data_IF_489584584371
#
_entry.id   IF_489584584371
#
_cell.length_a   1.000
_cell.length_b   1.000
_cell.length_c   1.000
_cell.angle_alpha   90.00
_cell.angle_beta   90.00
_cell.angle_gamma   90.00
#
_symmetry.space_group_name_H-M   'P 1'
#
loop_
_entity.id
_entity.type
_entity.pdbx_description
1 polymer ?
#
# COMPACT_ATOMS: atom_id res chain seq x y z
N UNK A 1 -23.12 8.60 18.48
CA UNK A 1 -23.53 7.62 17.68
C UNK A 1 -22.37 7.00 17.25
N UNK A 2 -21.53 6.13 17.26
CA UNK A 2 -19.92 5.75 16.88
C UNK A 2 -20.24 4.41 16.97
N UNK A 3 -20.39 3.93 15.37
CA UNK A 3 -20.39 2.68 15.19
C UNK A 3 -19.02 2.04 14.84
N UNK A 4 -18.02 1.53 15.80
CA UNK A 4 -16.95 0.98 15.61
C UNK A 4 -16.94 -0.55 16.59
N UNK A 5 -17.77 -1.07 15.39
CA UNK A 5 -18.58 -3.20 15.77
C UNK A 5 -16.97 -3.47 15.16
N UNK A 6 -16.02 -3.65 16.22
CA UNK A 6 -15.13 -4.28 16.38
C UNK A 6 -15.44 -5.81 16.16
N UNK A 7 -15.63 -6.63 14.91
CA UNK A 7 -16.23 -7.91 14.40
C UNK A 7 -14.28 -8.25 14.98
N UNK A 8 -14.25 -9.37 16.62
CA UNK A 8 -13.36 -9.79 16.39
C UNK A 8 -13.99 -11.12 15.96
N UNK A 9 -12.73 -11.80 14.73
CA UNK A 9 -12.54 -12.99 13.86
C UNK A 9 -11.96 -13.95 15.06
N UNK A 10 -12.32 -15.16 14.64
CA UNK A 10 -11.47 -15.95 15.93
C UNK A 10 -10.57 -16.99 14.97
N UNK A 11 -9.86 -16.95 16.25
CA UNK A 11 -8.45 -18.64 16.01
C UNK A 11 -7.65 -18.44 14.66
N UNK A 12 -6.52 -18.54 14.64
CA UNK A 12 -5.29 -19.85 15.43
C UNK A 12 -3.99 -19.32 16.21
N UNK A 13 -3.68 -20.14 16.70
CA UNK A 13 -2.02 -20.26 17.50
C UNK A 13 -0.85 -19.33 16.32
N UNK A 14 -0.87 -19.48 15.02
CA UNK A 14 -0.09 -19.05 14.20
C UNK A 14 -0.14 -17.50 13.62
N UNK A 15 -0.69 -16.54 14.55
CA UNK A 15 -1.52 -15.32 14.47
C UNK A 15 0.05 -13.88 14.60
N UNK A 16 1.13 -14.25 14.53
CA UNK A 16 2.08 -13.08 14.64
C UNK A 16 2.38 -12.17 13.55
N UNK A 17 1.56 -12.03 13.07
CA UNK A 17 1.85 -11.73 11.47
C UNK A 17 1.02 -10.57 10.97
N UNK A 18 -0.20 -10.21 11.17
CA UNK A 18 -1.19 -9.42 10.49
C UNK A 18 -1.87 -7.77 11.22
N UNK A 19 -0.68 -7.19 11.63
CA UNK A 19 -1.24 -5.93 12.14
C UNK A 19 -0.22 -4.98 11.26
N UNK A 20 -1.23 -4.01 10.57
CA UNK A 20 -0.51 -2.74 9.80
C UNK A 20 1.01 -2.78 9.97
N UNK A 21 1.50 -2.39 11.09
CA UNK A 21 3.19 -2.25 11.86
C UNK A 21 3.78 -3.90 10.72
N UNK A 22 3.13 -5.08 11.26
CA UNK A 22 3.55 -6.12 10.97
C UNK A 22 3.93 -6.50 9.05
N UNK A 23 2.93 -5.83 9.06
CA UNK A 23 2.85 -5.78 7.23
C UNK A 23 3.92 -4.50 6.40
N UNK A 24 4.18 -3.29 6.85
CA UNK A 24 5.62 -2.45 6.89
C UNK A 24 6.30 -3.04 7.59
N UNK A 25 6.84 -3.82 8.28
CA UNK A 25 8.09 -3.81 9.03
C UNK A 25 8.14 -5.52 7.68
N UNK A 26 7.77 -6.09 7.05
CA UNK A 26 7.65 -7.13 6.23
C UNK A 26 8.43 -6.29 5.42
N UNK A 27 6.89 -5.40 4.52
CA UNK A 27 7.84 -4.65 3.51
C UNK A 27 8.93 -3.77 3.42
N UNK A 28 9.38 -3.21 4.50
CA UNK A 28 10.66 -2.44 4.69
C UNK A 28 11.81 -3.79 5.12
N UNK A 29 11.49 -5.00 5.45
CA UNK A 29 12.73 -5.60 5.75
C UNK A 29 13.17 -6.43 4.00
N UNK A 30 12.09 -6.92 3.01
CA UNK A 30 12.15 -7.35 1.52
C UNK A 30 10.94 -7.24 0.68
N UNK A 31 11.02 -6.60 -0.03
CA UNK A 31 9.69 -6.62 -1.10
C UNK A 31 9.45 -7.83 -1.62
N UNK A 32 10.04 -8.84 -2.12
CA UNK A 32 10.02 -10.05 -2.63
C UNK A 32 9.20 -11.31 -1.34
N UNK A 33 9.58 -11.08 -0.05
CA UNK A 33 8.88 -12.03 0.68
C UNK A 33 7.62 -11.25 1.00
N UNK A 34 7.47 -9.86 0.93
CA UNK A 34 6.37 -9.51 1.06
C UNK A 34 5.19 -9.61 0.26
N UNK A 35 5.82 -9.35 -0.98
CA UNK A 35 4.43 -10.02 -2.06
C UNK A 35 4.35 -11.31 -2.12
N UNK A 36 5.20 -11.97 -1.83
CA UNK A 36 4.77 -13.79 -1.52
C UNK A 36 3.86 -14.14 -0.31
N UNK A 37 4.40 -13.20 1.19
CA UNK A 37 3.51 -13.31 1.76
C UNK A 37 2.39 -13.43 1.88
N UNK A 38 1.87 -12.03 0.77
CA UNK A 38 0.77 -10.88 0.83
C UNK A 38 -0.42 -11.72 -0.44
N UNK A 39 0.68 -12.57 -1.91
CA UNK A 39 -0.25 -13.83 -1.98
C UNK A 39 -0.50 -14.65 -2.02
N UNK A 40 0.17 -15.41 -0.82
CA UNK A 40 -0.68 -16.66 0.12
C UNK A 40 -1.76 -16.17 0.69
N UNK A 41 -1.42 -14.93 1.53
CA UNK A 41 -2.67 -14.32 2.18
C UNK A 41 -4.11 -13.95 1.74
N UNK A 42 -3.39 -13.95 0.20
CA UNK A 42 -4.95 -13.56 -0.39
C UNK A 42 -5.17 -14.56 -1.24
N UNK A 43 -5.07 -15.65 -1.16
CA UNK A 43 -5.70 -16.77 -1.58
C UNK A 43 -7.08 -17.06 -0.08
N UNK A 44 -6.94 -16.76 1.11
CA UNK A 44 -7.28 -17.13 2.20
C UNK A 44 -8.63 -15.42 2.52
N UNK A 45 -8.26 -14.44 1.77
CA UNK A 45 -8.85 -12.76 1.98
C UNK A 45 -8.64 -12.40 0.54
N UNK A 46 -9.22 -12.60 -0.42
CA UNK A 46 -9.10 -12.33 -1.93
C UNK A 46 -9.80 -11.06 -2.06
N UNK A 47 -10.78 -10.17 -1.44
CA UNK A 47 -11.26 -8.82 -0.97
C UNK A 47 -10.97 -8.00 -0.06
N UNK A 48 -10.10 -8.54 0.54
CA UNK A 48 -9.41 -8.07 1.69
C UNK A 48 -8.43 -6.70 1.22
N UNK A 49 -8.47 -5.28 1.51
CA UNK A 49 -7.71 -4.29 1.40
C UNK A 49 -6.80 -4.25 2.46
N UNK A 50 -5.91 -4.33 2.02
CA UNK A 50 -4.20 -4.14 3.23
C UNK A 50 -4.06 -2.77 3.65
N UNK A 51 -4.56 -2.62 4.75
CA UNK A 51 -4.07 -0.81 5.25
C UNK A 51 -2.78 -0.72 5.59
N UNK A 52 -2.77 -0.12 4.64
CA UNK A 52 -0.98 1.03 4.78
C UNK A 52 -1.10 2.52 5.01
N UNK A 53 -2.33 2.90 5.13
CA UNK A 53 -2.53 4.24 5.06
C UNK A 53 -1.81 4.90 5.96
N UNK A 54 -1.53 6.28 5.37
CA UNK A 54 -0.42 7.34 6.81
C UNK A 54 0.71 6.73 7.12
N UNK A 55 1.26 5.92 6.30
CA UNK A 55 2.42 4.92 6.34
C UNK A 55 3.46 6.37 5.96
N UNK A 56 4.64 6.62 6.74
CA UNK A 56 5.94 7.54 6.26
C UNK A 56 6.93 6.54 5.53
N UNK A 57 6.91 6.56 3.97
CA UNK A 57 7.75 5.68 3.16
C UNK A 57 8.17 7.11 1.89
N UNK A 58 8.69 7.91 3.04
CA UNK A 58 8.93 8.97 2.08
C UNK A 58 10.82 8.49 2.41
N UNK A 59 11.52 9.24 1.25
CA UNK A 59 13.37 9.02 1.20
C UNK A 59 13.82 7.31 1.12
N UNK A 60 12.88 6.31 0.58
CA UNK A 60 12.85 5.52 0.24
C UNK A 60 13.55 5.51 -1.16
N UNK A 61 15.00 5.31 -1.21
CA UNK A 61 16.08 5.05 -2.81
C UNK A 61 15.80 4.44 -3.40
N UNK A 62 16.00 4.34 -4.71
CA UNK A 62 16.56 3.77 -5.75
C UNK A 62 17.00 2.11 -5.53
N UNK A 63 15.18 1.84 -6.25
CA UNK A 63 14.95 0.24 -5.78
C UNK A 63 14.38 -0.41 -4.90
N UNK A 64 14.21 0.37 -3.90
CA UNK A 64 13.65 -0.52 -2.47
C UNK A 64 12.53 -0.89 -2.07
N UNK A 65 11.51 -0.62 -3.57
CA UNK A 65 10.25 -1.04 -3.90
C UNK A 65 9.94 -1.61 -5.03
N UNK A 66 10.91 -1.76 -5.37
CA UNK A 66 11.01 -2.50 -6.98
C UNK A 66 10.67 -3.62 -7.07
N UNK A 67 9.42 -4.30 -7.68
CA UNK A 67 8.58 -5.33 -7.82
C UNK A 67 7.44 -5.17 -7.04
N UNK A 68 7.26 -4.42 -5.92
CA UNK A 68 5.98 -4.16 -5.01
C UNK A 68 4.75 -4.58 -5.78
N UNK A 69 4.17 -5.22 -5.67
CA UNK A 69 2.61 -5.53 -5.92
C UNK A 69 1.55 -4.57 -5.21
N UNK A 70 1.11 -3.17 -5.66
CA UNK A 70 0.10 -2.66 -5.14
C UNK A 70 -1.14 -2.82 -5.11
N UNK A 71 -1.64 -4.22 -6.00
CA UNK A 71 -3.40 -4.84 -6.30
C UNK A 71 -3.62 -4.15 -4.40
N UNK A 72 -4.76 -3.86 -4.40
CA UNK A 72 -5.74 -3.75 -3.51
C UNK A 72 -4.69 -3.72 -1.86
N UNK A 73 -3.63 -2.30 -2.19
CA UNK A 73 -3.21 -1.83 -0.61
C UNK A 73 -3.81 -0.24 -0.73
N UNK A 74 -3.73 -0.10 0.03
CA UNK A 74 -4.40 0.86 0.33
C UNK A 74 -3.20 2.03 1.46
N UNK A 75 -2.70 2.68 0.19
CA UNK A 75 -1.76 3.91 0.73
C UNK A 75 -2.40 5.07 0.55
N UNK A 76 -3.41 5.61 1.40
CA UNK A 76 -4.43 6.66 1.06
C UNK A 76 -3.29 7.61 2.44
N UNK A 77 -3.33 8.75 2.12
CA UNK A 77 -2.42 9.66 3.27
C UNK A 77 -0.99 8.89 3.44
N UNK A 78 -0.88 8.24 2.66
CA UNK A 78 0.85 7.54 3.21
C UNK A 78 1.90 8.85 2.38
N UNK A 79 3.01 8.70 2.57
CA UNK A 79 4.04 10.07 2.19
C UNK A 79 5.13 8.88 1.13
N UNK A 80 5.23 9.35 0.09
CA UNK A 80 5.85 8.99 -0.72
C UNK A 80 7.03 10.45 -1.33
N UNK A 81 7.21 11.40 -0.39
CA UNK A 81 7.65 12.62 -1.14
C UNK A 81 9.33 12.08 -1.28
N UNK A 82 9.88 12.45 -2.40
CA UNK A 82 10.95 12.21 -3.05
C UNK A 82 11.60 10.56 -3.43
N UNK A 83 10.40 9.75 -3.46
CA UNK A 83 10.81 8.32 -3.69
C UNK A 83 10.25 8.08 -4.85
N UNK A 84 11.61 6.95 -5.31
CA UNK A 84 11.51 6.53 -6.41
C UNK A 84 10.10 4.86 -6.78
N UNK A 85 9.78 5.49 -7.33
CA UNK A 85 8.12 4.89 -7.60
C UNK A 85 8.54 3.69 -8.86
N UNK A 86 9.36 3.96 -9.67
CA UNK A 86 9.49 3.04 -11.39
C UNK A 86 9.52 1.90 -11.08
N UNK A 87 9.37 0.87 -10.10
CA UNK A 87 9.06 -0.35 -9.96
C UNK A 87 8.45 -0.64 -9.36
N UNK A 88 7.02 0.40 -9.20
CA UNK A 88 5.89 -0.69 -8.61
C UNK A 88 4.83 -0.76 -9.72
N UNK A 89 4.53 -2.00 -9.24
CA UNK A 89 3.56 -2.88 -10.16
C UNK A 89 2.28 -2.49 -9.71
N UNK A 90 1.13 -3.05 -10.72
CA UNK A 90 -0.15 -2.32 -10.58
C UNK A 90 -0.80 -1.48 -9.84
N UNK A 91 -0.13 -0.23 -10.02
CA UNK A 91 -0.01 0.85 -9.43
C UNK A 91 -1.58 1.56 -9.52
N UNK A 92 -2.28 1.44 -10.64
CA UNK A 92 -3.56 1.35 -10.98
C UNK A 92 -4.95 0.38 -10.11
N UNK A 93 -4.30 -0.21 -9.00
CA UNK A 93 -5.20 -1.86 -8.33
C UNK A 93 -5.39 -1.09 -6.73
N UNK A 94 -4.20 -0.33 -6.43
CA UNK A 94 -3.89 0.32 -5.32
C UNK A 94 -4.94 1.79 -4.90
N UNK A 95 -5.33 1.93 -4.08
CA UNK A 95 -5.60 3.32 -3.42
C UNK A 95 -4.76 4.70 -2.97
N UNK A 96 -4.74 5.47 -3.93
CA UNK A 96 -3.59 6.55 -3.72
C UNK A 96 -4.46 7.67 -3.28
N UNK A 97 -5.41 7.66 -2.49
CA UNK A 97 -6.35 9.20 -2.14
C UNK A 97 -5.62 10.02 -1.04
N UNK A 98 -5.51 11.13 -1.54
CA UNK A 98 -4.66 12.15 -0.63
C UNK A 98 -2.87 11.51 -0.35
N UNK A 99 -2.52 10.51 -1.13
CA UNK A 99 -0.63 10.04 -0.59
C UNK A 99 -0.25 11.53 -1.32
N UNK A 100 0.74 11.54 -0.63
CA UNK A 100 2.05 12.59 -0.56
C UNK A 100 3.42 12.12 -1.71
N UNK A 101 2.66 13.19 -2.79
CA UNK A 101 3.63 12.07 -4.05
C UNK A 101 4.14 13.42 -5.01
N UNK A 102 4.82 14.28 -4.29
CA UNK A 102 6.05 15.63 -4.35
C UNK A 102 6.74 15.24 -4.59
N UNK A 103 7.90 15.49 -5.77
CA UNK A 103 9.13 14.75 -5.80
C UNK A 103 9.79 13.50 -6.63
N UNK A 104 7.95 13.00 -6.64
CA UNK A 104 8.66 11.31 -7.14
C UNK A 104 9.11 11.32 -7.98
N UNK A 105 9.68 10.23 -8.78
CA UNK A 105 10.33 9.36 -9.73
C UNK A 105 9.17 8.61 -10.43
N UNK A 106 8.44 8.32 -11.35
CA UNK A 106 7.72 7.68 -11.87
C UNK A 106 8.17 7.36 -13.28
N UNK A 107 7.55 6.33 -14.02
CA UNK A 107 6.86 6.52 -15.70
C UNK A 107 5.69 7.14 -15.75
N UNK A 108 5.85 7.63 -17.08
CA UNK A 108 5.25 8.18 -17.65
C UNK A 108 3.46 7.61 -17.34
N UNK A 109 3.58 6.46 -17.54
CA UNK A 109 2.01 5.49 -17.36
C UNK A 109 1.55 5.60 -15.98
N UNK A 110 3.02 5.70 -15.20
CA UNK A 110 2.67 5.71 -13.09
C UNK A 110 2.20 6.91 -13.41
N UNK A 111 2.47 7.95 -13.74
CA UNK A 111 2.41 9.25 -13.87
C UNK A 111 0.95 9.83 -14.04
N UNK A 112 0.26 8.99 -14.97
CA UNK A 112 -1.03 9.33 -15.42
C UNK A 112 -2.00 8.54 -14.58
N UNK A 113 -1.52 7.33 -13.87
CA UNK A 113 -2.76 6.56 -13.04
C UNK A 113 -2.50 7.45 -11.75
N UNK A 114 -1.42 7.94 -11.15
CA UNK A 114 -1.11 8.49 -9.97
C UNK A 114 -1.73 9.77 -9.83
N UNK A 115 -1.92 10.54 -11.02
CA UNK A 115 -2.49 11.86 -11.07
C UNK A 115 -3.83 11.79 -11.09
N UNK A 116 -4.61 11.22 -11.87
CA UNK A 116 -5.64 10.44 -11.95
C UNK A 116 -6.58 10.43 -10.96
N UNK A 117 -6.00 8.96 -10.12
CA UNK A 117 -6.47 9.33 -8.94
C UNK A 117 -6.69 10.28 -7.38
N UNK A 118 -5.50 10.88 -7.42
CA UNK A 118 -4.82 11.69 -6.82
C UNK A 118 -5.63 13.02 -6.56
N UNK A 119 -6.45 13.12 -8.12
CA UNK A 119 -7.30 14.43 -8.50
C UNK A 119 -7.96 14.11 -8.24
N UNK A 120 -8.80 12.92 -8.66
CA UNK A 120 -10.07 12.44 -8.11
C UNK A 120 -10.68 12.31 -7.00
N UNK A 121 -9.48 12.23 -5.77
CA UNK A 121 -9.74 12.35 -4.75
C UNK A 121 -9.87 13.64 -3.92
N UNK A 122 -9.01 14.62 -4.35
CA UNK A 122 -9.47 16.05 -4.22
C UNK A 122 -10.81 16.91 -4.40
N UNK A 123 -11.06 15.61 -5.57
CA UNK A 123 -12.60 16.49 -6.19
C UNK A 123 -14.10 16.06 -5.35
N UNK A 124 -13.70 14.97 -4.64
CA UNK A 124 -14.46 13.98 -3.97
C UNK A 124 -15.18 14.95 -2.42
N UNK A 125 -14.06 15.96 -2.10
CA UNK A 125 -13.87 16.49 -0.86
C UNK A 125 -14.28 17.77 -1.16
#
# INVERSE_FOLDING_TARGET
MSIFDGRRHPSKEGDRGHSKAGWLALLLRSVEEFNQKLKKWREDNPKTILPLDHVDLSKLKNGELDGLDCEGIDFSGSNFSDSDLTGLLNVDKAIWAFAGLYGITCSPEQALVLFQQVFEAKLAT
#
